data_IF_480767530353
#
_entry.id   IF_480767530353
#
_cell.length_a   1.000
_cell.length_b   1.000
_cell.length_c   1.000
_cell.angle_alpha   90.00
_cell.angle_beta   90.00
_cell.angle_gamma   90.00
#
_symmetry.space_group_name_H-M   'P 1'
#
loop_
_entity.id
_entity.type
_entity.pdbx_description
1 polymer ?
#
# COMPACT_ATOMS: atom_id res chain seq x y z
N UNK A 1 23.83 4.21 -2.01
CA UNK A 1 22.85 5.14 -1.20
C UNK A 1 21.05 4.56 -1.65
N UNK A 2 20.30 4.38 -1.10
CA UNK A 2 19.03 4.48 -1.06
C UNK A 2 17.77 5.54 -1.74
N UNK A 3 17.82 5.43 -2.77
CA UNK A 3 16.55 6.64 -3.18
C UNK A 3 15.49 6.76 -2.71
N UNK A 4 15.65 8.24 -2.42
CA UNK A 4 14.25 8.23 -1.26
C UNK A 4 13.00 8.23 -2.08
N UNK A 5 12.03 7.44 -1.54
CA UNK A 5 10.78 7.09 -2.22
C UNK A 5 9.99 8.16 -2.58
N UNK A 6 9.35 8.61 -3.68
CA UNK A 6 8.34 9.48 -4.02
C UNK A 6 7.31 9.78 -2.47
N UNK A 7 7.30 8.85 -2.07
CA UNK A 7 6.16 9.04 -0.73
C UNK A 7 7.01 10.12 0.12
N UNK A 8 8.23 9.40 0.66
CA UNK A 8 8.99 10.34 1.22
C UNK A 8 9.53 11.59 1.09
N UNK A 9 9.33 11.90 0.24
CA UNK A 9 9.92 13.60 -0.44
C UNK A 9 8.26 13.82 -0.25
N UNK A 10 7.27 13.32 -0.54
CA UNK A 10 6.25 14.44 -0.14
C UNK A 10 5.52 14.89 1.23
N UNK A 11 6.55 13.65 2.36
CA UNK A 11 6.12 13.55 3.70
C UNK A 11 7.24 14.80 4.03
N UNK A 12 8.32 14.81 4.03
CA UNK A 12 9.17 15.84 4.04
C UNK A 12 8.83 17.75 3.62
N UNK A 13 8.05 17.04 2.34
CA UNK A 13 7.21 18.13 1.74
C UNK A 13 6.29 18.68 2.65
N UNK A 14 5.77 17.91 2.88
CA UNK A 14 4.59 18.54 3.73
C UNK A 14 4.97 18.73 5.59
N UNK A 15 6.13 18.46 5.68
CA UNK A 15 6.59 18.68 7.26
C UNK A 15 7.17 20.39 7.21
N UNK A 16 7.81 20.48 6.28
CA UNK A 16 8.46 21.45 5.77
C UNK A 16 7.30 22.97 5.63
N UNK A 17 6.58 22.33 4.97
CA UNK A 17 5.44 23.65 5.20
C UNK A 17 4.65 23.40 6.47
N UNK A 18 4.75 22.49 6.99
CA UNK A 18 3.74 22.70 8.67
C UNK A 18 4.88 23.33 9.49
N UNK A 19 6.14 23.07 9.58
CA UNK A 19 6.99 24.11 10.66
C UNK A 19 7.63 25.13 9.75
N UNK A 20 7.63 25.64 8.57
CA UNK A 20 7.57 26.70 7.98
C UNK A 20 6.38 27.71 7.61
N UNK A 21 4.93 28.66 7.90
CA UNK A 21 4.22 29.07 7.81
C UNK A 21 4.66 29.69 6.51
N UNK A 22 5.37 30.80 6.20
CA UNK A 22 6.29 31.11 5.03
C UNK A 22 6.19 29.92 3.81
N UNK A 23 6.63 28.97 3.85
CA UNK A 23 6.56 28.56 3.17
C UNK A 23 5.54 27.98 1.87
N UNK A 24 5.53 28.58 1.31
CA UNK A 24 4.51 28.13 -0.01
C UNK A 24 4.67 26.72 -0.69
N UNK A 25 3.28 26.37 -0.80
CA UNK A 25 3.25 24.92 -1.54
C UNK A 25 3.73 24.26 -2.52
N UNK A 26 3.76 25.68 -3.44
CA UNK A 26 4.63 25.48 -4.97
C UNK A 26 6.04 26.11 -4.53
N UNK A 27 6.66 26.33 -3.33
CA UNK A 27 8.09 26.44 -3.20
C UNK A 27 8.80 25.19 -2.91
N UNK A 28 7.85 24.65 -1.92
CA UNK A 28 7.83 23.72 -1.59
C UNK A 28 8.02 22.56 -2.45
N UNK A 29 7.35 22.03 -3.38
CA UNK A 29 7.65 21.47 -4.70
C UNK A 29 8.53 21.40 -5.46
N UNK A 30 9.12 22.75 -5.46
CA UNK A 30 10.38 22.86 -6.09
C UNK A 30 11.73 22.68 -5.53
N UNK A 31 11.26 22.91 -4.14
CA UNK A 31 12.74 22.20 -3.04
C UNK A 31 12.54 21.19 -3.24
N UNK A 32 11.40 19.83 -2.99
CA UNK A 32 11.42 18.39 -2.89
C UNK A 32 11.42 17.30 -3.97
N UNK A 33 11.12 18.12 -5.08
CA UNK A 33 10.90 17.74 -6.60
C UNK A 33 9.76 16.77 -6.74
N UNK A 34 8.97 17.13 -6.36
CA UNK A 34 7.01 17.02 -6.06
C UNK A 34 6.08 16.90 -6.69
N UNK A 35 5.29 16.50 -7.53
CA UNK A 35 4.79 16.83 -8.45
C UNK A 35 3.31 18.03 -6.99
N UNK A 36 2.88 18.88 -7.63
CA UNK A 36 2.11 20.20 -6.75
C UNK A 36 0.78 19.45 -6.93
N UNK A 37 0.12 18.83 -7.20
CA UNK A 37 -0.97 18.19 -7.39
C UNK A 37 -1.36 17.03 -6.22
N UNK A 38 0.06 16.13 -6.75
CA UNK A 38 -0.02 14.79 -5.02
C UNK A 38 0.14 15.35 -3.88
N UNK A 39 0.96 17.07 -3.99
CA UNK A 39 1.48 17.28 -2.74
C UNK A 39 -0.38 17.62 -1.36
N UNK A 40 -0.90 18.57 -2.87
CA UNK A 40 -2.18 18.76 -2.35
C UNK A 40 -3.17 17.94 -2.46
N UNK A 41 -2.96 16.75 -2.95
CA UNK A 41 -4.19 15.36 -2.18
C UNK A 41 -3.43 15.21 -1.16
N UNK A 42 -1.83 15.03 -0.75
CA UNK A 42 -1.78 14.75 0.67
C UNK A 42 -2.06 15.75 1.73
N UNK A 43 -2.15 16.87 1.32
CA UNK A 43 -2.78 18.06 2.58
C UNK A 43 -4.15 17.67 2.64
N UNK A 44 -4.84 17.26 1.29
CA UNK A 44 -6.40 17.44 1.51
C UNK A 44 -6.56 16.06 2.54
N UNK A 45 -5.68 15.10 2.85
CA UNK A 45 -5.88 13.70 3.25
C UNK A 45 -6.16 12.50 2.33
N UNK A 46 -5.71 13.02 0.90
CA UNK A 46 -5.65 11.73 0.52
C UNK A 46 -5.00 10.67 0.28
N UNK A 47 -4.51 9.19 1.20
CA UNK A 47 -3.86 8.39 0.98
C UNK A 47 -2.67 8.03 -0.44
N UNK A 48 -1.86 7.23 -0.01
CA UNK A 48 -1.40 7.00 -0.98
C UNK A 48 -1.73 5.37 -1.39
N UNK A 49 -1.78 5.59 -2.87
CA UNK A 49 -2.23 4.57 -3.31
C UNK A 49 -1.90 2.85 -2.54
N UNK A 50 -0.01 2.78 -2.13
CA UNK A 50 -0.39 1.99 -1.10
C UNK A 50 -0.92 1.63 -0.17
N UNK A 51 -1.19 2.89 0.37
CA UNK A 51 -2.02 2.76 1.98
C UNK A 51 -3.50 2.37 1.89
N UNK A 52 -3.63 2.55 0.92
CA UNK A 52 -5.65 2.17 0.30
C UNK A 52 -5.77 1.01 -0.49
N UNK A 53 -6.68 0.34 0.74
CA UNK A 53 -7.15 -0.30 0.46
C UNK A 53 -8.29 -0.79 -1.06
N UNK A 54 -8.21 -1.63 -1.80
CA UNK A 54 -8.74 -1.31 -3.30
C UNK A 54 -10.34 -1.51 -3.21
N UNK A 55 -11.38 -0.80 -2.99
CA UNK A 55 -12.97 -0.98 -3.11
C UNK A 55 -13.61 -2.64 -3.87
N UNK A 56 -12.30 -2.81 -4.61
CA UNK A 56 -12.41 -3.95 -5.78
C UNK A 56 -12.20 -5.00 -5.07
N UNK A 57 -11.48 -5.06 -3.97
CA UNK A 57 -10.87 -6.19 -3.55
C UNK A 57 -11.74 -7.17 -2.99
N UNK A 58 -11.85 -8.57 -3.44
CA UNK A 58 -12.70 -9.60 -3.01
C UNK A 58 -12.37 -9.95 -1.11
N UNK A 59 -10.81 -9.52 -0.88
CA UNK A 59 -10.18 -10.38 0.00
C UNK A 59 -10.08 -9.13 1.12
N UNK A 60 -10.82 -8.88 2.56
CA UNK A 60 -10.18 -7.57 3.27
C UNK A 60 -8.93 -7.82 3.62
N UNK A 61 -8.61 -6.36 4.30
CA UNK A 61 -6.87 -6.07 4.45
C UNK A 61 -6.48 -7.49 5.72
N UNK A 62 -7.26 -7.70 6.73
CA UNK A 62 -7.31 -8.78 7.62
C UNK A 62 -7.30 -10.47 7.22
N UNK A 63 -7.78 -10.55 6.00
CA UNK A 63 -7.33 -11.71 5.02
C UNK A 63 -6.33 -11.96 4.07
N UNK A 64 -6.09 -10.45 3.81
CA UNK A 64 -4.48 -10.69 3.07
C UNK A 64 -3.19 -10.88 3.94
N UNK A 65 -3.69 -9.96 5.04
CA UNK A 65 -2.52 -10.14 5.75
C UNK A 65 -2.53 -11.86 6.56
N UNK A 66 -3.51 -12.65 6.67
CA UNK A 66 -3.78 -14.15 6.60
C UNK A 66 -2.86 -14.56 6.06
N UNK A 67 -3.03 -14.80 4.68
CA UNK A 67 -2.56 -14.73 3.41
C UNK A 67 -0.98 -14.60 3.49
N UNK A 68 -0.38 -13.17 3.94
CA UNK A 68 0.77 -13.09 4.27
C UNK A 68 1.79 -14.00 5.29
N UNK A 69 1.13 -13.68 6.41
CA UNK A 69 1.56 -14.97 7.50
C UNK A 69 1.79 -16.19 6.95
N UNK A 70 0.42 -16.63 5.67
CA UNK A 70 0.76 -18.16 5.54
C UNK A 70 2.29 -18.31 4.90
N UNK A 71 2.04 -17.48 3.93
CA UNK A 71 2.97 -17.70 2.86
C UNK A 71 4.49 -17.31 3.57
N UNK A 72 4.88 -15.90 4.68
CA UNK A 72 6.28 -16.58 5.36
C UNK A 72 6.35 -17.67 6.57
N UNK A 73 4.92 -18.20 6.90
CA UNK A 73 5.19 -19.75 7.47
C UNK A 73 5.66 -20.81 6.49
N UNK A 74 5.26 -20.51 5.13
CA UNK A 74 5.64 -21.84 4.33
C UNK A 74 7.65 -21.37 3.87
N UNK A 75 7.87 -20.66 3.79
CA UNK A 75 9.18 -20.12 3.50
C UNK A 75 9.83 -20.30 4.63
N UNK A 76 9.25 -20.00 5.56
CA UNK A 76 10.15 -20.76 6.92
C UNK A 76 10.60 -22.02 7.14
N UNK A 77 9.35 -22.74 6.98
CA UNK A 77 9.46 -24.18 7.07
C UNK A 77 10.35 -24.65 5.38
N UNK A 78 10.83 -23.90 4.71
CA UNK A 78 11.80 -24.38 3.93
C UNK A 78 10.93 -24.79 2.58
N UNK A 79 9.56 -24.59 1.92
CA UNK A 79 8.84 -24.61 1.36
C UNK A 79 8.93 -23.61 0.59
N UNK A 80 9.02 -22.94 -0.57
CA UNK A 80 9.15 -22.20 -1.68
C UNK A 80 7.30 -22.10 -2.05
N UNK A 81 6.96 -20.84 -1.31
CA UNK A 81 5.62 -20.68 -1.78
C UNK A 81 5.07 -20.36 -3.15
N UNK A 82 4.42 -21.06 -3.98
CA UNK A 82 3.81 -21.13 -5.15
C UNK A 82 2.32 -20.37 -4.92
N UNK A 83 1.80 -19.88 -6.16
CA UNK A 83 0.88 -18.85 -6.58
C UNK A 83 0.02 -19.72 -6.31
N UNK A 84 0.06 -21.37 -6.76
CA UNK A 84 -1.51 -22.02 -6.48
C UNK A 84 -1.29 -22.22 -5.04
N UNK A 85 -0.53 -21.94 -3.76
CA UNK A 85 -0.73 -22.37 -2.68
C UNK A 85 -1.22 -20.97 -1.86
N UNK A 86 -1.05 -19.87 -2.48
CA UNK A 86 -1.62 -18.74 -1.96
C UNK A 86 -2.80 -18.61 -2.55
N UNK A 87 -3.74 -18.91 -3.97
CA UNK A 87 -4.98 -19.37 -4.71
C UNK A 87 -5.65 -20.32 -3.86
N UNK A 88 -5.28 -21.51 -3.10
CA UNK A 88 -6.12 -22.22 -2.19
C UNK A 88 -6.39 -22.02 -1.27
N UNK A 89 -5.27 -20.90 -0.52
CA UNK A 89 -5.71 -20.04 0.97
C UNK A 89 -6.75 -19.20 1.00
N UNK A 90 -6.58 -18.09 -0.43
CA UNK A 90 -7.53 -17.24 -0.45
C UNK A 90 -9.35 -18.24 -0.66
N UNK A 91 -8.72 -18.90 -1.38
CA UNK A 91 -10.33 -19.57 -1.59
C UNK A 91 -10.66 -20.14 -0.71
N UNK A 92 -9.83 -20.97 0.27
CA UNK A 92 -10.17 -21.44 1.57
C UNK A 92 -10.95 -20.50 2.95
N UNK A 93 -10.53 -19.20 2.84
CA UNK A 93 -10.94 -17.85 3.15
C UNK A 93 -12.21 -17.35 2.82
N UNK A 94 -12.15 -17.34 1.41
CA UNK A 94 -13.78 -17.04 0.58
C UNK A 94 -14.72 -17.73 1.10
N UNK A 95 -14.11 -19.28 0.78
CA UNK A 95 -15.36 -20.46 1.29
C UNK A 95 -16.14 -20.38 2.41
N UNK A 96 -14.60 -20.23 3.53
CA UNK A 96 -15.35 -19.62 4.99
C UNK A 96 -16.60 -18.78 5.09
N UNK A 97 -16.31 -17.85 4.37
CA UNK A 97 -17.29 -16.62 4.38
C UNK A 97 -18.56 -16.50 2.84
N UNK A 98 -18.71 -17.92 2.73
CA UNK A 98 -19.76 -18.09 1.17
C UNK A 98 -19.55 -17.07 0.00
N UNK A 99 -18.27 -16.24 0.07
CA UNK A 99 -18.06 -15.66 -0.74
C UNK A 99 -17.63 -16.11 -2.26
N UNK A 100 -17.31 -15.73 -3.26
CA UNK A 100 -16.67 -16.20 -4.96
C UNK A 100 -15.32 -16.13 -4.05
N UNK A 101 -14.78 -16.96 -5.56
CA UNK A 101 -13.52 -17.54 -5.72
C UNK A 101 -12.52 -16.58 -6.23
N UNK A 102 -11.57 -16.05 -5.91
CA UNK A 102 -10.59 -16.23 -6.95
C UNK A 102 -9.99 -16.63 -7.68
N UNK A 103 -9.10 -16.14 -8.79
CA UNK A 103 -9.14 -16.82 -10.14
C UNK A 103 -10.10 -17.50 -10.87
N UNK A 104 -9.82 -18.17 -12.26
CA UNK A 104 -10.89 -18.08 -13.74
C UNK A 104 -10.95 -19.78 -13.89
N UNK A 105 -10.81 -20.77 -13.13
CA UNK A 105 -10.57 -21.65 -12.90
C UNK A 105 -11.21 -22.85 -12.41
#
# INVERSE_FOLDING_TARGET
MAQPSKESQINLALQAIQTDPKLSSRRAVKIFNVPLSTLLNRMKGKRARQDTHSASSQLTKLEEDAIVKYVIDLDSRGFAPRLNDVEDMANNILAARDALHVGTH
#
